data_IF_644670343851
#
_entry.id   IF_644670343851
#
_cell.length_a   1.000
_cell.length_b   1.000
_cell.length_c   1.000
_cell.angle_alpha   90.00
_cell.angle_beta   90.00
_cell.angle_gamma   90.00
#
_symmetry.space_group_name_H-M   'P 1'
#
loop_
_entity.id
_entity.type
_entity.pdbx_description
1 polymer ?
#
# COMPACT_ATOMS: atom_id res chain seq x y z
N UNK A 1 -59.23 -27.36 70.42
CA UNK A 1 -59.14 -27.10 68.72
C UNK A 1 -57.28 -26.89 69.16
N UNK A 2 -56.67 -26.89 68.36
CA UNK A 2 -55.32 -26.38 68.12
C UNK A 2 -55.33 -25.47 67.36
N UNK A 3 -54.91 -24.42 67.81
CA UNK A 3 -54.66 -23.10 66.77
C UNK A 3 -53.39 -23.04 66.61
N UNK A 4 -53.57 -23.20 65.05
CA UNK A 4 -52.61 -23.09 64.05
C UNK A 4 -51.69 -21.78 64.02
N UNK A 5 -50.54 -21.91 64.34
CA UNK A 5 -49.47 -20.74 64.37
C UNK A 5 -48.73 -20.27 63.07
N UNK A 6 -49.64 -19.36 62.53
CA UNK A 6 -49.00 -18.68 61.26
C UNK A 6 -48.21 -17.76 61.23
N UNK A 7 -46.97 -18.10 60.73
CA UNK A 7 -45.76 -17.30 60.77
C UNK A 7 -46.17 -16.37 59.72
N UNK A 8 -45.71 -14.58 60.23
CA UNK A 8 -45.83 -13.54 59.08
C UNK A 8 -44.79 -14.17 58.00
N UNK A 9 -45.42 -13.27 56.82
CA UNK A 9 -44.52 -13.43 55.68
C UNK A 9 -43.31 -12.14 55.64
N UNK A 10 -42.28 -13.05 55.51
CA UNK A 10 -40.81 -12.01 55.05
C UNK A 10 -40.76 -11.08 54.37
N UNK A 11 -40.37 -9.77 55.01
CA UNK A 11 -40.40 -8.62 54.33
C UNK A 11 -39.30 -8.24 53.09
N UNK A 12 -40.09 -7.42 52.43
CA UNK A 12 -39.19 -7.81 51.12
C UNK A 12 -37.89 -7.50 51.45
N UNK A 13 -37.03 -8.50 50.51
CA UNK A 13 -35.42 -8.37 50.55
C UNK A 13 -35.10 -7.62 49.29
N UNK A 14 -34.39 -6.39 49.36
CA UNK A 14 -33.48 -6.12 48.23
C UNK A 14 -32.49 -7.16 48.45
N UNK A 15 -32.72 -7.53 47.11
CA UNK A 15 -31.60 -8.45 46.26
C UNK A 15 -30.69 -6.84 45.09
N UNK A 16 -29.69 -6.81 45.47
CA UNK A 16 -28.59 -5.95 44.72
C UNK A 16 -28.53 -6.64 43.50
N UNK A 17 -29.12 -5.96 42.25
CA UNK A 17 -28.78 -5.93 40.55
C UNK A 17 -27.72 -5.39 39.77
N UNK A 18 -26.76 -5.93 39.23
CA UNK A 18 -25.96 -5.62 38.61
C UNK A 18 -25.75 -5.63 37.19
N UNK A 19 -26.67 -6.36 36.80
CA UNK A 19 -26.85 -6.56 35.35
C UNK A 19 -26.73 -5.51 34.76
N UNK A 20 -27.59 -4.80 34.81
CA UNK A 20 -27.51 -3.37 33.88
C UNK A 20 -26.34 -2.64 33.67
N UNK A 21 -24.88 -2.84 34.70
CA UNK A 21 -23.87 -2.41 34.99
C UNK A 21 -23.00 -3.41 33.97
N UNK A 22 -22.87 -4.62 34.38
CA UNK A 22 -22.53 -5.11 33.56
C UNK A 22 -22.60 -5.23 32.07
N UNK A 23 -24.14 -5.00 31.17
CA UNK A 23 -24.26 -5.26 30.26
C UNK A 23 -23.56 -3.73 29.41
N UNK A 24 -23.92 -2.74 29.96
CA UNK A 24 -23.15 -1.55 29.98
C UNK A 24 -21.69 -1.07 29.70
N UNK A 25 -21.10 -2.21 30.47
CA UNK A 25 -19.43 -1.90 30.21
C UNK A 25 -19.19 -3.08 29.25
N UNK A 26 -20.17 -4.41 28.82
CA UNK A 26 -19.49 -4.85 28.02
C UNK A 26 -19.71 -4.54 26.51
N UNK A 27 -20.94 -3.51 26.50
CA UNK A 27 -20.70 -2.57 25.29
C UNK A 27 -19.95 -1.47 24.77
N UNK A 28 -19.14 -1.08 26.20
CA UNK A 28 -17.71 0.14 25.93
C UNK A 28 -17.46 -1.01 26.30
N UNK A 29 -16.65 -1.94 26.34
CA UNK A 29 -15.48 -2.72 26.06
C UNK A 29 -15.44 -3.06 24.57
N UNK A 30 -17.20 -3.61 23.96
CA UNK A 30 -16.91 -3.54 22.20
C UNK A 30 -16.78 -3.16 21.92
N UNK A 31 -17.35 -1.69 21.81
CA UNK A 31 -16.80 -0.67 20.75
C UNK A 31 -15.41 -0.09 21.06
N UNK A 32 -14.73 -0.17 21.90
CA UNK A 32 -13.39 0.11 22.33
C UNK A 32 -12.41 -0.89 21.33
N UNK A 33 -12.71 -2.16 21.93
CA UNK A 33 -12.27 -3.26 20.68
C UNK A 33 -12.32 -2.91 19.29
N UNK A 34 -13.58 -2.28 18.83
CA UNK A 34 -13.80 -2.22 17.50
C UNK A 34 -13.22 -1.33 16.78
N UNK A 35 -12.96 0.10 17.67
CA UNK A 35 -12.31 1.51 17.52
C UNK A 35 -10.61 0.85 17.04
N UNK A 36 -10.00 -0.13 18.08
CA UNK A 36 -8.57 -0.43 18.06
C UNK A 36 -8.54 -1.04 16.63
N UNK A 37 -9.84 -2.17 16.46
CA UNK A 37 -10.02 -2.85 15.08
C UNK A 37 -9.73 -2.24 13.83
N UNK A 38 -10.82 -1.42 13.97
CA UNK A 38 -10.81 -0.33 12.65
C UNK A 38 -9.39 1.23 12.48
N UNK A 39 -8.49 1.37 13.61
CA UNK A 39 -7.43 1.79 13.73
C UNK A 39 -6.33 0.77 12.96
N UNK A 40 -6.39 0.00 13.55
CA UNK A 40 -4.83 -1.47 12.75
C UNK A 40 -5.58 -1.02 11.88
N UNK A 41 -6.54 -1.39 10.83
CA UNK A 41 -6.96 -1.67 9.40
C UNK A 41 -6.33 -0.90 8.45
N UNK A 42 -7.12 0.25 9.29
CA UNK A 42 -6.53 1.94 8.34
C UNK A 42 -4.98 1.86 8.79
N UNK A 43 -4.29 2.04 9.58
CA UNK A 43 -3.10 2.00 9.78
C UNK A 43 -2.42 1.11 8.76
N UNK A 44 -2.95 -0.47 8.25
CA UNK A 44 -2.33 -1.34 7.73
C UNK A 44 -2.41 -0.80 5.86
N UNK A 45 -3.57 -0.08 5.77
CA UNK A 45 -3.87 0.38 4.41
C UNK A 45 -2.98 1.55 4.27
N UNK A 46 -2.78 2.39 5.18
CA UNK A 46 -2.08 3.70 4.50
C UNK A 46 -0.67 3.54 4.11
N UNK A 47 -0.09 2.17 5.81
CA UNK A 47 1.64 1.99 5.68
C UNK A 47 1.77 0.68 4.61
N UNK A 48 1.44 0.67 3.38
CA UNK A 48 1.50 -0.08 2.43
C UNK A 48 2.58 0.88 1.69
N UNK A 49 4.05 0.30 1.96
CA UNK A 49 5.11 0.92 1.72
C UNK A 49 5.36 0.43 -0.01
N UNK A 50 5.55 1.79 -1.00
CA UNK A 50 5.63 0.94 -2.33
C UNK A 50 6.72 0.43 -2.43
N UNK A 51 5.77 -0.78 -4.00
CA UNK A 51 7.32 -1.70 -4.23
C UNK A 51 8.42 -1.38 -4.58
N UNK A 52 9.53 -1.97 -5.01
CA UNK A 52 10.71 -1.82 -5.31
C UNK A 52 10.39 -1.18 -6.87
N UNK A 53 9.05 -1.96 -7.36
CA UNK A 53 8.81 -1.27 -9.06
C UNK A 53 8.25 0.37 -9.32
N UNK A 54 7.24 -0.07 -7.80
CA UNK A 54 6.84 1.35 -7.58
C UNK A 54 7.81 2.41 -7.88
N UNK A 55 8.66 2.41 -7.11
CA UNK A 55 9.33 3.23 -6.80
C UNK A 55 10.17 3.50 -8.30
N UNK A 56 10.78 2.64 -8.78
CA UNK A 56 11.54 2.39 -10.46
C UNK A 56 10.69 3.21 -11.54
N UNK A 57 9.49 2.81 -11.11
CA UNK A 57 8.34 3.38 -12.27
C UNK A 57 8.47 4.94 -12.13
N UNK A 58 7.94 5.47 -10.98
CA UNK A 58 8.07 6.58 -10.52
C UNK A 58 9.20 7.73 -10.80
N UNK A 59 10.57 6.69 -10.47
CA UNK A 59 11.44 7.66 -11.22
C UNK A 59 11.84 7.59 -12.42
N UNK A 60 11.64 6.93 -13.21
CA UNK A 60 11.32 6.97 -14.67
C UNK A 60 10.04 7.70 -15.22
N UNK A 61 9.21 8.02 -14.96
CA UNK A 61 7.89 9.07 -15.05
C UNK A 61 8.51 10.11 -14.97
N UNK A 62 8.86 10.40 -13.93
CA UNK A 62 9.02 11.76 -13.65
C UNK A 62 10.80 12.22 -14.23
N UNK A 63 11.50 11.68 -15.14
CA UNK A 63 12.50 11.75 -15.76
C UNK A 63 12.80 13.01 -16.62
N UNK A 64 13.28 14.24 -16.54
CA UNK A 64 13.92 14.84 -17.40
C UNK A 64 14.76 14.44 -18.74
N UNK A 65 13.86 14.35 -19.67
CA UNK A 65 15.07 13.70 -20.70
C UNK A 65 15.84 14.78 -21.50
N UNK A 66 16.19 15.88 -20.94
CA UNK A 66 17.21 16.55 -21.16
C UNK A 66 18.41 16.53 -21.15
N UNK A 67 18.98 15.79 -20.38
CA UNK A 67 20.50 15.09 -20.09
C UNK A 67 20.00 14.00 -20.38
N UNK A 68 20.46 13.30 -21.77
CA UNK A 68 20.81 12.03 -22.54
C UNK A 68 21.38 11.25 -21.95
N UNK A 69 22.80 11.91 -21.60
CA UNK A 69 23.66 10.72 -21.03
C UNK A 69 23.14 10.07 -19.42
N UNK A 70 22.58 11.09 -18.43
CA UNK A 70 22.34 10.81 -17.47
C UNK A 70 20.81 9.70 -17.39
N UNK A 71 19.80 10.45 -18.13
CA UNK A 71 18.81 10.02 -18.66
C UNK A 71 19.18 8.36 -19.23
N UNK A 72 20.39 7.80 -20.12
CA UNK A 72 20.68 6.71 -20.16
C UNK A 72 21.03 5.66 -19.42
N UNK A 73 21.81 6.31 -18.10
CA UNK A 73 21.88 5.17 -16.90
C UNK A 73 20.72 5.35 -16.38
N UNK A 74 20.39 6.18 -16.16
CA UNK A 74 19.14 5.84 -14.90
C UNK A 74 17.87 5.10 -16.01
N UNK A 75 17.52 5.26 -17.21
CA UNK A 75 16.65 4.22 -17.80
C UNK A 75 17.13 2.85 -17.68
N UNK A 76 18.25 2.44 -17.87
CA UNK A 76 18.77 1.24 -17.76
C UNK A 76 18.86 0.97 -16.36
N UNK A 77 19.00 1.54 -15.75
CA UNK A 77 18.84 1.20 -13.65
C UNK A 77 17.47 0.53 -13.59
N UNK A 78 16.42 1.45 -13.77
CA UNK A 78 15.35 1.43 -13.16
C UNK A 78 14.48 1.03 -14.54
N UNK A 79 14.75 0.93 -15.47
CA UNK A 79 14.07 -0.08 -16.41
C UNK A 79 14.37 -1.74 -15.70
N UNK A 80 15.60 -1.66 -15.76
CA UNK A 80 15.56 -3.43 -15.43
C UNK A 80 14.87 -3.66 -14.00
N UNK A 81 14.50 -2.88 -13.48
CA UNK A 81 13.86 -4.06 -11.81
C UNK A 81 12.22 -3.43 -12.27
N UNK A 82 11.54 -2.92 -13.08
CA UNK A 82 10.46 -2.81 -13.60
C UNK A 82 10.12 -3.70 -14.73
N UNK A 83 10.86 -4.47 -15.72
CA UNK A 83 10.47 -5.54 -15.95
C UNK A 83 9.72 -6.81 -15.21
N UNK A 84 8.49 -7.15 -15.23
CA UNK A 84 7.10 -8.31 -14.69
C UNK A 84 7.42 -9.26 -15.65
N UNK A 85 7.17 -9.05 -17.05
CA UNK A 85 6.52 -9.99 -18.44
C UNK A 85 7.87 -10.05 -19.65
N UNK A 86 7.67 -11.12 -20.22
CA UNK A 86 8.47 -11.02 -21.20
C UNK A 86 8.24 -10.20 -22.64
N UNK A 87 6.99 -9.70 -22.60
CA UNK A 87 6.76 -8.45 -23.43
C UNK A 87 7.58 -7.15 -23.17
N UNK A 88 7.63 -6.64 -21.75
CA UNK A 88 8.29 -5.42 -21.20
C UNK A 88 9.89 -5.81 -21.62
N UNK A 89 9.98 -7.30 -20.95
CA UNK A 89 11.61 -7.48 -21.32
C UNK A 89 11.79 -7.52 -22.35
N UNK A 90 10.74 -7.43 -23.91
CA UNK A 90 11.63 -7.35 -25.31
C UNK A 90 11.64 -5.85 -25.41
N UNK A 91 10.73 -5.29 -25.24
CA UNK A 91 10.62 -3.50 -25.28
C UNK A 91 12.37 -3.25 -25.01
N UNK A 92 12.19 -3.45 -23.35
CA UNK A 92 13.42 -2.79 -22.70
C UNK A 92 15.11 -3.06 -23.38
N UNK A 93 15.17 -4.38 -23.65
CA UNK A 93 16.12 -5.00 -24.42
C UNK A 93 16.52 -3.96 -25.71
N UNK A 94 15.54 -3.83 -26.65
CA UNK A 94 15.71 -3.13 -27.99
C UNK A 94 15.51 -1.57 -27.68
N UNK A 95 15.29 -1.08 -26.46
CA UNK A 95 15.48 0.02 -26.24
C UNK A 95 17.29 0.33 -25.29
N UNK A 96 17.16 -0.58 -24.51
CA UNK A 96 18.78 -0.47 -23.77
C UNK A 96 19.89 -0.75 -24.92
N UNK A 97 20.02 -1.40 -26.33
CA UNK A 97 20.68 -1.30 -27.31
C UNK A 97 20.89 0.17 -27.72
N UNK A 98 19.66 0.86 -28.28
CA UNK A 98 20.02 1.86 -28.50
C UNK A 98 20.38 2.61 -27.54
N UNK A 99 20.26 3.13 -25.94
CA UNK A 99 21.07 3.73 -25.18
C UNK A 99 22.25 3.24 -24.95
N UNK A 100 23.04 2.68 -25.67
CA UNK A 100 24.19 2.16 -25.06
C UNK A 100 25.20 3.25 -25.81
N UNK A 101 24.99 4.01 -26.83
CA UNK A 101 25.20 5.29 -27.81
C UNK A 101 25.85 6.29 -27.00
N UNK A 102 24.52 6.36 -25.84
CA UNK A 102 24.40 7.89 -25.48
C UNK A 102 25.52 7.45 -23.75
N UNK A 103 25.84 6.01 -23.44
CA UNK A 103 26.76 5.57 -22.28
C UNK A 103 27.98 6.03 -22.90
N UNK A 104 28.86 6.04 -21.65
CA UNK A 104 30.44 6.47 -22.20
C UNK A 104 31.32 7.31 -22.39
N UNK A 105 30.40 8.18 -23.73
CA UNK A 105 31.17 9.36 -24.53
C UNK A 105 30.73 10.89 -23.28
N UNK A 106 31.69 11.58 -23.71
CA UNK A 106 31.90 12.49 -22.69
C UNK A 106 30.59 13.57 -22.80
N UNK A 107 30.86 13.98 -24.12
CA UNK A 107 29.45 15.03 -25.08
C UNK A 107 28.80 14.28 -25.63
N UNK A 108 27.56 14.39 -25.53
CA UNK A 108 26.40 12.84 -26.30
C UNK A 108 25.12 13.95 -26.89
N UNK A 109 24.71 13.84 -27.78
CA UNK A 109 23.61 14.54 -28.52
C UNK A 109 22.33 14.30 -27.46
N UNK A 110 21.46 15.46 -27.53
CA UNK A 110 20.02 15.09 -27.31
C UNK A 110 19.87 13.58 -27.99
N UNK A 111 18.76 13.13 -26.84
CA UNK A 111 17.64 11.57 -27.74
C UNK A 111 17.15 12.14 -28.78
N UNK A 112 16.99 11.54 -29.88
CA UNK A 112 16.24 11.63 -30.95
C UNK A 112 14.98 11.40 -30.95
N UNK A 113 14.42 11.39 -31.38
CA UNK A 113 12.74 11.14 -31.55
C UNK A 113 12.30 9.96 -31.79
N UNK A 114 13.03 8.95 -32.16
CA UNK A 114 13.07 7.36 -32.20
C UNK A 114 13.28 6.89 -30.37
N UNK A 115 14.48 7.09 -30.38
CA UNK A 115 14.48 6.61 -28.65
C UNK A 115 13.43 7.07 -27.24
N UNK A 116 12.85 8.49 -27.80
CA UNK A 116 11.80 8.84 -27.36
C UNK A 116 10.61 7.89 -27.32
N UNK A 117 10.34 7.66 -28.39
CA UNK A 117 9.12 7.03 -28.98
C UNK A 117 9.59 5.42 -28.13
N UNK A 118 10.50 5.21 -28.45
CA UNK A 118 10.89 3.29 -27.68
C UNK A 118 10.42 3.21 -26.05
N UNK A 119 11.00 4.41 -25.62
CA UNK A 119 10.78 4.32 -23.88
C UNK A 119 9.31 4.41 -24.44
N UNK A 120 8.49 5.97 -24.62
CA UNK A 120 7.38 5.88 -24.69
C UNK A 120 6.61 4.71 -24.38
N UNK A 121 7.07 3.81 -25.80
CA UNK A 121 6.17 2.60 -25.90
C UNK A 121 6.31 1.05 -24.55
N UNK A 122 7.77 1.49 -24.05
CA UNK A 122 8.32 0.53 -22.97
C UNK A 122 7.62 1.23 -21.77
N UNK A 123 7.38 2.27 -21.41
CA UNK A 123 6.55 3.03 -20.20
C UNK A 123 5.20 2.58 -20.29
N UNK A 124 4.40 2.78 -21.37
CA UNK A 124 2.89 2.11 -21.75
C UNK A 124 3.10 0.63 -21.37
N UNK A 125 4.07 -0.06 -21.81
CA UNK A 125 3.81 -1.43 -21.60
C UNK A 125 4.05 -2.04 -20.32
N UNK A 126 4.32 -1.31 -19.19
CA UNK A 126 4.97 -1.57 -17.82
C UNK A 126 3.57 -1.86 -17.01
N UNK A 127 3.52 -2.51 -16.21
CA UNK A 127 2.42 -2.83 -15.71
C UNK A 127 2.86 -3.22 -13.69
N UNK A 128 2.87 -2.21 -13.47
CA UNK A 128 3.26 -2.25 -11.89
C UNK A 128 2.27 -1.36 -10.99
#
# INVERSE_FOLDING_TARGET
MNDLKINDIKGLVTIPDYSFFIYTFLIVVFFCIFIILIFLMVKSFLNRKKTKEQIAFEVLKNLDLKNSKECAYKITKYGRVVITDNRTKKLFLELEEELEKYKYKKNVDNFNKNIIHQFDRFMDAVDV
#
